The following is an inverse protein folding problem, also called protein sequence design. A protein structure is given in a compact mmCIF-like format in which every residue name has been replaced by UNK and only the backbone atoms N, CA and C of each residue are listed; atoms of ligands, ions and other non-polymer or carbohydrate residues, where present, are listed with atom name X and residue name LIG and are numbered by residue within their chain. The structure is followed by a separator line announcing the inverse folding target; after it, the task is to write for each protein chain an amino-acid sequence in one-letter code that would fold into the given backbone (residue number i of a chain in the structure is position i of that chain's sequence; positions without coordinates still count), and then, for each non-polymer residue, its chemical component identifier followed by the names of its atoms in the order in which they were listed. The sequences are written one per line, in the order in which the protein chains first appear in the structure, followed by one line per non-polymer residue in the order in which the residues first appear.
data_IF_182438294462
#
_entry.id   IF_182438294462
#
_cell.length_a   1.000
_cell.length_b   1.000
_cell.length_c   1.000
_cell.angle_alpha   90.00
_cell.angle_beta   90.00
_cell.angle_gamma   90.00
#
_symmetry.space_group_name_H-M   'P 1'
#
loop_
_entity.id
_entity.type
_entity.pdbx_description
1 polymer ?
#
# COMPACT_ATOMS: atom_id res chain seq x y z
N UNK A 1 -3.97 -25.84 34.97
CA UNK A 1 -3.76 -24.70 34.06
C UNK A 1 -4.90 -24.63 33.72
N UNK A 2 -5.12 -22.76 33.69
CA UNK A 2 -6.28 -22.26 33.41
C UNK A 2 -6.25 -22.09 31.69
N UNK A 3 -7.21 -22.20 30.95
CA UNK A 3 -6.92 -22.12 29.82
C UNK A 3 -6.73 -21.23 29.11
N UNK A 4 -6.70 -21.00 27.77
CA UNK A 4 -6.25 -19.73 27.24
C UNK A 4 -6.70 -19.48 25.42
N UNK A 5 -7.00 -18.43 25.23
CA UNK A 5 -7.11 -18.20 23.65
C UNK A 5 -5.74 -17.18 23.06
N UNK A 6 -6.23 -17.23 21.70
CA UNK A 6 -5.23 -16.31 21.20
C UNK A 6 -5.86 -15.36 20.57
N UNK A 7 -4.76 -13.78 20.53
CA UNK A 7 -5.23 -12.66 20.13
C UNK A 7 -4.14 -12.33 19.10
N UNK A 8 -4.11 -11.82 17.65
CA UNK A 8 -3.18 -10.99 16.54
C UNK A 8 -3.13 -9.44 16.98
N UNK A 9 -1.88 -9.66 16.75
CA UNK A 9 -1.36 -8.13 17.02
C UNK A 9 -1.00 -7.88 14.94
N UNK A 10 -0.96 -6.50 14.59
CA UNK A 10 -0.82 -6.27 13.40
C UNK A 10 0.51 -6.53 12.87
N UNK A 11 1.37 -6.61 13.84
CA UNK A 11 3.18 -6.96 13.25
C UNK A 11 3.34 -8.41 12.91
N UNK A 12 2.09 -9.37 13.20
CA UNK A 12 2.37 -10.35 13.08
C UNK A 12 2.60 -11.42 14.70
N UNK A 13 2.17 -10.79 15.79
CA UNK A 13 2.65 -11.59 17.08
C UNK A 13 1.14 -12.12 17.45
N UNK A 14 1.35 -13.37 18.54
CA UNK A 14 0.11 -14.04 18.78
C UNK A 14 0.68 -13.84 20.23
N UNK A 15 -0.40 -13.58 20.78
CA UNK A 15 -0.62 -13.38 21.99
C UNK A 15 -1.76 -14.29 23.22
N UNK A 16 -1.07 -14.56 24.12
CA UNK A 16 -2.29 -15.80 24.72
C UNK A 16 -3.42 -14.49 25.97
N UNK A 17 -4.55 -15.07 26.34
CA UNK A 17 -5.43 -14.56 27.02
C UNK A 17 -5.90 -15.47 28.16
N UNK A 18 -5.86 -15.19 29.33
CA UNK A 18 -6.75 -16.38 29.92
C UNK A 18 -8.57 -16.48 30.04
N UNK A 19 -9.06 -17.37 30.06
CA UNK A 19 -10.39 -17.81 29.20
C UNK A 19 -11.17 -17.12 30.53
N UNK A 20 -10.70 -16.67 31.65
CA UNK A 20 -11.57 -16.54 32.83
C UNK A 20 -11.75 -15.58 33.53
N UNK A 21 -10.30 -14.57 33.10
CA UNK A 21 -10.82 -13.46 33.22
C UNK A 21 -10.41 -12.34 32.12
N UNK A 22 -9.81 -12.81 30.99
CA UNK A 22 -9.57 -11.93 29.70
C UNK A 22 -8.57 -11.16 29.93
N UNK A 23 -7.13 -11.54 30.87
CA UNK A 23 -6.30 -10.91 31.03
C UNK A 23 -5.22 -11.09 29.96
N UNK A 24 -4.05 -10.47 29.11
CA UNK A 24 -3.41 -10.68 28.55
C UNK A 24 -2.53 -11.05 28.91
N UNK A 25 -1.45 -12.44 28.27
CA UNK A 25 -0.42 -12.84 28.86
C UNK A 25 0.75 -11.66 28.10
N UNK A 26 1.18 -10.35 28.69
CA UNK A 26 2.17 -9.70 27.55
C UNK A 26 3.79 -10.80 27.79
N UNK A 27 4.08 -10.08 27.03
CA UNK A 27 6.02 -10.54 26.20
C UNK A 27 6.84 -10.00 28.35
N UNK A 28 7.86 -10.50 28.48
CA UNK A 28 8.34 -9.41 29.41
C UNK A 28 8.74 -8.27 29.15
N UNK A 29 8.77 -7.49 29.65
CA UNK A 29 9.12 -5.75 30.08
C UNK A 29 10.51 -5.64 30.86
N UNK A 30 11.45 -4.93 30.06
CA UNK A 30 12.86 -4.91 31.19
C UNK A 30 12.45 -3.68 32.08
N UNK A 31 11.36 -2.70 31.81
CA UNK A 31 10.65 -1.72 32.36
C UNK A 31 9.42 -2.12 33.40
N UNK A 32 9.00 -1.11 34.79
CA UNK A 32 7.76 -1.46 35.01
C UNK A 32 6.35 -1.18 34.12
N UNK A 33 5.43 -2.35 34.88
CA UNK A 33 4.41 -1.87 33.71
C UNK A 33 3.15 -1.99 34.67
N UNK A 34 1.98 -1.97 34.23
CA UNK A 34 0.67 -1.48 35.30
C UNK A 34 0.09 -0.87 34.92
N UNK A 35 0.54 0.64 34.58
CA UNK A 35 0.08 2.32 34.88
C UNK A 35 -1.40 1.47 33.55
N UNK A 36 -1.05 1.55 32.62
CA UNK A 36 -1.64 1.51 31.33
C UNK A 36 -2.59 0.41 30.74
N UNK A 37 -2.02 -0.96 31.54
CA UNK A 37 -2.50 -2.12 31.56
C UNK A 37 -3.46 -2.34 30.68
N UNK A 38 -4.77 -1.69 31.51
CA UNK A 38 -5.96 -1.96 30.92
C UNK A 38 -6.64 -1.19 29.23
N UNK A 39 -6.31 -0.27 29.69
CA UNK A 39 -6.35 0.65 28.16
C UNK A 39 -5.79 0.04 27.11
N UNK A 40 -4.60 -0.65 27.46
CA UNK A 40 -3.50 -1.22 26.34
C UNK A 40 -4.00 -2.30 25.90
N UNK A 41 -4.67 -3.08 26.86
CA UNK A 41 -5.80 -4.30 26.77
C UNK A 41 -6.93 -3.96 25.97
N UNK A 42 -7.25 -2.83 26.53
CA UNK A 42 -8.68 -2.73 25.30
C UNK A 42 -7.91 -2.83 24.10
N UNK A 43 -7.17 -1.72 23.62
CA UNK A 43 -6.61 -1.56 22.07
C UNK A 43 -6.12 -3.01 21.10
N UNK A 44 -5.54 -3.32 22.06
CA UNK A 44 -4.78 -4.87 21.75
C UNK A 44 -6.16 -5.77 21.17
N UNK A 45 -7.29 -5.97 22.03
CA UNK A 45 -8.35 -6.69 21.77
C UNK A 45 -9.66 -6.02 20.11
N UNK A 46 -8.97 -4.50 20.66
CA UNK A 46 -9.68 -3.94 19.03
C UNK A 46 -9.36 -4.20 18.17
N UNK A 47 -7.53 -4.04 18.13
CA UNK A 47 -6.43 -5.11 17.34
C UNK A 47 -6.79 -6.09 16.46
N UNK A 48 -6.67 -7.09 17.33
CA UNK A 48 -7.43 -8.34 16.84
C UNK A 48 -8.92 -8.40 15.88
N UNK A 49 -9.46 -7.71 16.65
CA UNK A 49 -11.26 -7.32 15.89
C UNK A 49 -11.28 -7.26 14.97
N UNK A 50 -10.27 -6.07 14.67
CA UNK A 50 -10.30 -5.34 13.53
C UNK A 50 -9.36 -6.30 11.78
N UNK A 51 -8.55 -7.13 12.53
CA UNK A 51 -7.66 -7.80 11.50
C UNK A 51 -8.76 -9.32 11.72
N UNK A 52 -9.59 -10.05 12.24
CA UNK A 52 -10.04 -10.83 12.48
C UNK A 52 -11.36 -10.50 11.17
N UNK A 53 -11.83 -9.08 11.18
CA UNK A 53 -13.10 -8.60 10.10
C UNK A 53 -12.30 -7.64 9.09
N UNK A 54 -11.21 -8.05 8.79
CA UNK A 54 -10.27 -7.66 6.98
C UNK A 54 -11.64 -8.09 6.44
N UNK A 55 -12.00 -6.90 5.46
CA UNK A 55 -12.96 -7.13 4.58
C UNK A 55 -12.41 -7.98 2.97
N UNK A 56 -10.86 -8.60 3.36
CA UNK A 56 -10.43 -9.66 2.61
C UNK A 56 -10.53 -10.99 3.06
N UNK A 57 -10.92 -11.06 4.56
CA UNK A 57 -11.16 -12.40 5.35
C UNK A 57 -11.19 -13.13 4.67
N UNK A 58 -12.24 -13.70 3.85
CA UNK A 58 -12.68 -14.34 2.78
C UNK A 58 -11.40 -15.18 1.33
N UNK A 59 -10.07 -14.06 1.55
CA UNK A 59 -9.32 -14.42 0.50
C UNK A 59 -8.95 -16.03 0.55
N UNK A 60 -9.02 -16.25 -0.63
CA UNK A 60 -8.55 -17.39 -0.92
C UNK A 60 -7.08 -17.64 -2.11
N UNK A 61 -5.80 -17.74 -1.48
CA UNK A 61 -4.55 -17.78 -2.35
C UNK A 61 -4.84 -18.88 -3.46
N UNK A 62 -4.30 -19.30 -4.53
CA UNK A 62 -4.23 -19.84 -5.60
C UNK A 62 -2.88 -20.73 -5.73
N UNK A 63 -2.27 -21.35 -4.92
CA UNK A 63 -0.84 -21.58 -4.82
C UNK A 63 0.16 -22.06 -6.30
N UNK A 64 1.28 -21.88 -6.61
CA UNK A 64 1.81 -23.15 -8.18
C UNK A 64 2.28 -24.09 -7.34
N UNK A 65 1.95 -25.44 -7.93
CA UNK A 65 2.38 -26.68 -7.45
C UNK A 65 3.57 -26.38 -7.75
N UNK A 66 5.28 -26.69 -6.86
CA UNK A 66 6.59 -26.60 -7.38
C UNK A 66 6.97 -28.55 -8.19
N UNK A 67 6.20 -29.23 -7.36
CA UNK A 67 6.18 -30.91 -8.41
C UNK A 67 5.63 -30.99 -9.44
N UNK A 68 6.50 -32.24 -9.78
CA UNK A 68 5.75 -32.70 -11.18
C UNK A 68 5.50 -33.70 -11.12
N UNK A 69 4.23 -34.27 -11.92
CA UNK A 69 3.55 -34.85 -11.77
C UNK A 69 3.52 -35.44 -13.71
N UNK A 70 3.78 -37.25 -13.97
CA UNK A 70 3.48 -37.42 -15.01
C UNK A 70 2.19 -36.98 -15.96
N UNK A 71 1.87 -36.17 -16.78
CA UNK A 71 0.28 -36.00 -17.76
C UNK A 71 -0.41 -34.44 -17.35
N UNK A 72 0.49 -33.80 -16.08
CA UNK A 72 -0.29 -33.04 -16.33
C UNK A 72 0.86 -31.84 -16.19
N UNK A 73 0.37 -30.52 -16.23
CA UNK A 73 1.02 -29.47 -16.71
C UNK A 73 1.84 -28.47 -15.63
N UNK A 74 3.48 -28.57 -16.17
CA UNK A 74 3.73 -27.90 -14.14
C UNK A 74 3.97 -26.49 -14.22
N UNK A 75 3.81 -26.09 -13.42
CA UNK A 75 3.81 -24.54 -12.98
C UNK A 75 5.36 -23.76 -13.51
N UNK A 76 6.29 -24.87 -13.47
CA UNK A 76 7.30 -24.06 -13.63
C UNK A 76 7.74 -22.74 -14.47
N UNK A 77 7.48 -23.23 -15.95
CA UNK A 77 7.07 -21.75 -17.06
C UNK A 77 6.85 -20.87 -16.36
N UNK A 78 5.49 -21.04 -15.92
CA UNK A 78 4.64 -19.79 -15.06
C UNK A 78 5.08 -19.12 -14.24
N UNK A 79 6.19 -19.75 -13.32
CA UNK A 79 6.93 -19.26 -12.37
C UNK A 79 7.94 -18.63 -12.32
N UNK A 80 8.64 -19.24 -13.78
CA UNK A 80 9.91 -18.08 -14.33
C UNK A 80 9.81 -17.06 -15.27
N UNK A 81 8.73 -17.47 -16.02
CA UNK A 81 8.44 -15.80 -16.30
C UNK A 81 8.24 -14.43 -15.57
N UNK A 82 7.61 -15.52 -14.45
CA UNK A 82 6.87 -14.17 -13.49
C UNK A 82 8.27 -13.80 -12.76
N UNK A 83 9.18 -14.84 -11.96
CA UNK A 83 10.49 -14.54 -11.47
C UNK A 83 11.35 -13.61 -12.32
N UNK A 84 11.74 -14.23 -14.12
CA UNK A 84 12.26 -13.09 -14.46
C UNK A 84 12.10 -11.66 -15.01
N UNK A 85 10.84 -11.11 -14.32
CA UNK A 85 10.18 -9.30 -14.52
C UNK A 85 10.76 -8.91 -13.60
N UNK A 86 11.87 -9.32 -12.05
CA UNK A 86 12.21 -8.68 -11.05
C UNK A 86 13.72 -8.31 -11.16
N UNK A 87 14.05 -9.16 -12.41
CA UNK A 87 15.53 -8.66 -13.22
C UNK A 87 15.82 -7.76 -13.49
N UNK A 88 14.76 -6.84 -13.76
CA UNK A 88 14.52 -5.42 -14.77
C UNK A 88 13.80 -4.63 -14.32
N UNK A 89 13.56 -3.73 -14.22
CA UNK A 89 12.83 -2.46 -14.19
C UNK A 89 11.42 -2.86 -14.72
N UNK A 90 10.04 -2.32 -13.76
CA UNK A 90 8.92 -2.65 -14.76
C UNK A 90 8.49 -2.08 -16.46
N UNK A 91 8.39 -3.37 -16.93
CA UNK A 91 7.73 -2.85 -18.43
C UNK A 91 6.65 -1.96 -18.56
N UNK A 92 6.45 -1.31 -19.07
CA UNK A 92 5.65 -0.20 -19.19
C UNK A 92 4.47 -0.93 -19.62
N UNK A 93 3.27 -0.31 -19.26
CA UNK A 93 1.91 -0.98 -19.58
C UNK A 93 1.57 -2.36 -18.84
N UNK A 94 2.59 -3.34 -18.27
CA UNK A 94 2.96 -4.53 -18.13
C UNK A 94 2.07 -4.79 -16.70
N UNK A 95 2.42 -3.95 -15.79
CA UNK A 95 1.94 -3.61 -14.42
C UNK A 95 0.37 -3.50 -14.54
N UNK A 96 -0.41 -4.38 -13.87
CA UNK A 96 -1.68 -4.02 -13.04
C UNK A 96 -2.48 -3.30 -14.31
N UNK A 97 -2.44 -3.63 -15.73
CA UNK A 97 -2.37 -2.95 -17.18
C UNK A 97 -4.42 -3.13 -17.51
N UNK A 98 -4.32 -1.56 -17.97
CA UNK A 98 -5.51 -1.20 -18.39
C UNK A 98 -6.12 -1.91 -19.46
N UNK A 99 -7.24 -2.78 -19.23
CA UNK A 99 -7.92 -3.70 -20.35
C UNK A 99 -8.21 -2.95 -21.05
N UNK A 100 -8.86 -3.23 -22.77
CA UNK A 100 -9.43 -2.59 -23.87
C UNK A 100 -10.82 -2.07 -23.39
N UNK A 101 -11.74 -3.06 -23.02
CA UNK A 101 -12.62 -2.75 -21.71
C UNK A 101 -12.68 -1.52 -20.97
N UNK A 102 -11.82 -1.73 -20.14
CA UNK A 102 -11.63 -0.74 -18.81
C UNK A 102 -11.56 0.94 -19.18
N UNK A 103 -10.37 0.61 -20.60
CA UNK A 103 -10.08 2.37 -21.10
C UNK A 103 -11.62 2.49 -21.76
N UNK A 104 -12.25 2.11 -22.80
CA UNK A 104 -13.38 1.85 -23.03
C UNK A 104 -14.58 2.75 -21.99
N UNK A 105 -14.73 2.12 -21.04
CA UNK A 105 -15.70 2.53 -20.20
C UNK A 105 -15.04 3.69 -19.29
N UNK A 106 -13.46 3.84 -19.10
CA UNK A 106 -13.42 5.21 -18.49
C UNK A 106 -13.65 6.34 -19.06
N UNK A 107 -13.56 6.34 -20.66
CA UNK A 107 -13.79 6.90 -21.48
C UNK A 107 -15.34 7.44 -21.46
N UNK A 108 -15.94 6.84 -21.54
CA UNK A 108 -17.56 7.16 -21.55
C UNK A 108 -17.58 7.62 -20.03
N UNK A 109 -17.14 7.45 -19.19
CA UNK A 109 -17.14 8.67 -18.28
C UNK A 109 -17.62 10.12 -18.51
N UNK A 110 -18.51 10.63 -18.47
CA UNK A 110 -18.67 12.33 -18.84
C UNK A 110 -18.87 13.62 -18.20
N UNK A 111 -18.24 13.21 -16.68
CA UNK A 111 -17.62 14.37 -15.85
C UNK A 111 -16.39 14.11 -15.04
N UNK A 112 -15.33 14.96 -14.73
CA UNK A 112 -14.80 15.08 -13.98
C UNK A 112 -14.75 14.37 -12.50
N UNK A 113 -16.17 14.33 -12.16
CA UNK A 113 -16.26 13.78 -10.42
C UNK A 113 -16.64 11.98 -10.66
N UNK A 114 -16.71 11.59 -12.16
CA UNK A 114 -16.99 10.71 -12.30
C UNK A 114 -15.64 9.87 -12.63
N UNK A 115 -14.77 10.55 -13.48
CA UNK A 115 -13.44 9.73 -13.54
C UNK A 115 -12.37 9.77 -12.72
N UNK A 116 -13.06 10.59 -11.73
CA UNK A 116 -11.96 11.10 -10.17
C UNK A 116 -12.50 9.56 -9.23
N UNK A 117 -13.96 9.41 -8.92
CA UNK A 117 -14.39 8.57 -8.58
C UNK A 117 -13.91 7.27 -8.56
N UNK A 118 -13.96 7.02 -10.53
CA UNK A 118 -13.20 6.00 -11.37
C UNK A 118 -11.42 5.92 -10.41
N UNK A 119 -10.90 6.22 -10.46
CA UNK A 119 -9.40 6.47 -10.45
C UNK A 119 -9.28 5.98 -8.86
N UNK A 120 -10.40 6.67 -8.48
CA UNK A 120 -9.84 6.78 -6.28
C UNK A 120 -10.40 5.21 -6.07
N UNK A 121 -11.56 4.75 -7.04
CA UNK A 121 -11.97 3.10 -6.63
C UNK A 121 -10.75 2.28 -7.28
N UNK A 122 -9.73 2.46 -8.47
CA UNK A 122 -9.42 1.92 -9.30
C UNK A 122 -7.68 1.69 -8.74
N UNK A 123 -7.06 2.53 -7.84
CA UNK A 123 -6.22 2.61 -7.13
C UNK A 123 -6.10 1.76 -5.92
N UNK A 124 -7.03 1.02 -5.49
CA UNK A 124 -7.36 0.16 -4.29
C UNK A 124 -7.58 0.82 -2.87
N UNK A 125 -6.73 1.98 -3.08
CA UNK A 125 -6.58 2.75 -1.67
C UNK A 125 -8.52 3.03 -1.40
N UNK A 126 -8.06 2.81 -0.01
CA UNK A 126 -9.43 3.01 1.33
C UNK A 126 -9.14 3.83 2.27
N UNK A 127 -9.66 4.69 2.78
CA UNK A 127 -9.57 5.15 4.22
C UNK A 127 -9.52 4.59 5.49
N UNK A 128 -8.94 4.13 6.14
CA UNK A 128 -8.38 3.72 7.41
C UNK A 128 -8.92 4.26 8.89
N UNK A 129 -9.23 5.72 8.99
CA UNK A 129 -9.31 6.23 9.92
C UNK A 129 -11.15 6.85 9.85
N UNK A 130 -12.02 6.80 8.92
CA UNK A 130 -13.28 6.82 8.44
C UNK A 130 -14.08 6.10 7.52
N UNK A 131 -14.72 4.99 7.66
CA UNK A 131 -15.43 4.39 6.42
C UNK A 131 -16.29 5.52 5.46
N UNK A 132 -15.64 5.42 4.22
CA UNK A 132 -15.95 6.23 3.38
C UNK A 132 -17.19 5.46 2.25
N UNK A 133 -18.61 5.68 2.10
CA UNK A 133 -18.80 4.97 1.05
C UNK A 133 -18.44 5.53 -0.18
N UNK A 134 -18.62 4.17 -1.36
CA UNK A 134 -18.05 5.00 -3.03
C UNK A 134 -18.82 5.80 -3.17
N UNK A 135 -20.09 6.10 -2.66
CA UNK A 135 -21.30 7.38 -3.25
C UNK A 135 -20.81 8.55 -2.53
N UNK A 136 -19.90 8.62 -1.63
CA UNK A 136 -19.41 9.97 -1.17
C UNK A 136 -17.64 10.12 -1.49
N UNK A 137 -17.72 9.23 -2.48
CA UNK A 137 -16.11 9.55 -3.25
C UNK A 137 -16.39 10.81 -4.41
N UNK A 138 -15.69 11.72 -4.10
CA UNK A 138 -15.31 12.73 -4.35
C UNK A 138 -16.87 13.77 -3.95
N UNK A 139 -17.24 13.67 -3.32
CA UNK A 139 -18.45 14.58 -2.47
C UNK A 139 -18.13 15.90 -2.15
N UNK A 140 -16.68 16.06 -2.68
CA UNK A 140 -16.59 17.77 -2.75
C UNK A 140 -15.93 18.04 -4.30
N UNK A 141 -17.18 19.42 -4.19
CA UNK A 141 -16.53 19.93 -5.47
C UNK A 141 -15.23 20.64 -5.94
N UNK A 142 -14.62 20.97 -7.13
CA UNK A 142 -13.73 21.91 -7.06
C UNK A 142 -14.03 23.57 -6.45
N UNK A 143 -14.80 23.78 -6.01
CA UNK A 143 -15.40 25.00 -5.31
C UNK A 143 -15.40 24.45 -3.78
N UNK A 144 -15.39 23.65 -3.46
CA UNK A 144 -15.60 23.18 -1.73
C UNK A 144 -16.83 23.02 -1.61
N UNK A 145 -17.62 22.98 -2.33
CA UNK A 145 -19.27 22.04 -1.98
C UNK A 145 -19.31 20.88 -1.71
N UNK A 146 -20.53 20.52 -1.27
CA UNK A 146 -20.80 19.25 -1.08
C UNK A 146 -21.60 19.09 -2.13
N UNK A 147 -21.54 17.64 -2.56
CA UNK A 147 -22.22 17.28 -3.98
C UNK A 147 -23.72 16.18 -3.13
N UNK A 148 -23.20 16.15 -2.34
CA UNK A 148 -24.28 14.98 -0.96
C UNK A 148 -24.40 15.32 0.31
N UNK A 149 -25.08 16.05 0.03
CA UNK A 149 -25.52 16.53 2.19
C UNK A 149 -25.69 15.48 2.77
N UNK A 150 -25.69 14.32 2.69
CA UNK A 150 -26.57 12.55 3.12
C UNK A 150 -24.72 12.57 3.94
N UNK A 151 -24.04 12.81 3.05
CA UNK A 151 -22.63 12.35 4.02
C UNK A 151 -21.79 13.39 4.20
N UNK A 152 -22.74 14.70 4.34
CA UNK A 152 -21.35 16.24 5.42
C UNK A 152 -21.08 15.78 6.81
N UNK A 153 -21.54 14.67 7.49
CA UNK A 153 -20.15 14.40 8.79
C UNK A 153 -19.49 13.90 8.67
N UNK A 154 -19.25 12.99 7.44
CA UNK A 154 -17.89 12.40 6.85
C UNK A 154 -16.84 13.34 6.70
N UNK A 155 -17.57 14.21 5.74
CA UNK A 155 -16.75 15.87 5.06
C UNK A 155 -16.28 15.94 6.35
N UNK A 156 -16.62 16.81 7.52
CA UNK A 156 -16.25 17.62 8.25
C UNK A 156 -15.79 16.73 9.43
N UNK A 157 -16.29 15.70 9.97
CA UNK A 157 -14.85 14.87 10.48
C UNK A 157 -13.29 14.38 9.97
N UNK A 158 -13.58 14.75 8.50
CA UNK A 158 -12.14 14.38 7.46
C UNK A 158 -11.44 15.99 7.91
N UNK A 159 -12.55 16.73 7.95
CA UNK A 159 -12.14 18.31 7.45
C UNK A 159 -11.53 18.62 8.79
N UNK A 160 -12.08 18.60 9.80
CA UNK A 160 -11.11 18.60 11.25
C UNK A 160 -10.28 18.33 11.90
N UNK A 161 -9.95 16.43 11.54
CA UNK A 161 -8.28 15.67 11.37
C UNK A 161 -7.45 15.53 10.48
N UNK A 162 -7.70 16.47 8.97
CA UNK A 162 -6.85 16.31 8.09
C UNK A 162 -5.02 17.27 8.51
N UNK A 163 -5.33 17.53 9.24
CA UNK A 163 -4.02 18.55 9.51
C UNK A 163 -3.84 18.25 11.32
N UNK A 164 -3.79 17.10 11.51
CA UNK A 164 -3.71 16.53 12.52
C UNK A 164 -2.23 16.40 12.73
N UNK A 165 -1.56 16.55 13.89
CA UNK A 165 0.30 17.01 14.31
C UNK A 165 -0.12 15.53 14.94
N UNK A 166 -0.31 14.68 15.07
CA UNK A 166 -0.67 13.39 16.17
C UNK A 166 0.68 12.35 15.86
N UNK A 167 1.21 12.01 14.19
CA UNK A 167 2.08 11.05 14.01
C UNK A 167 2.04 11.97 12.67
N UNK A 168 2.95 11.50 11.98
CA UNK A 168 3.44 11.28 10.16
C UNK A 168 2.16 10.45 9.86
N UNK A 169 2.17 9.14 10.37
CA UNK A 169 0.94 8.16 9.95
C UNK A 169 -0.14 8.81 9.78
N UNK A 170 -0.65 9.28 10.82
CA UNK A 170 -2.21 9.81 11.15
C UNK A 170 -2.47 11.03 10.30
N UNK A 171 -1.65 11.69 10.18
CA UNK A 171 -1.51 12.78 9.03
C UNK A 171 -1.60 12.20 8.08
N UNK A 172 -0.68 11.43 7.30
CA UNK A 172 -1.16 11.00 6.44
C UNK A 172 -3.10 10.31 5.71
N UNK A 173 -3.04 9.48 6.44
CA UNK A 173 -4.61 8.73 6.36
C UNK A 173 -5.38 9.33 6.87
N UNK A 174 -5.46 10.66 7.40
CA UNK A 174 -6.48 11.84 7.31
C UNK A 174 -6.30 12.49 5.94
N UNK A 175 -5.07 12.34 5.31
CA UNK A 175 -5.11 13.07 4.39
C UNK A 175 -5.51 11.77 3.02
N UNK A 176 -5.40 11.03 3.18
CA UNK A 176 -6.13 9.84 2.66
C UNK A 176 -6.98 10.24 2.25
N UNK A 177 -8.31 10.09 3.03
CA UNK A 177 -9.65 9.80 3.60
C UNK A 177 -10.10 11.53 3.11
N UNK A 178 -9.08 12.46 2.84
CA UNK A 178 -9.81 14.20 2.46
C UNK A 178 -9.49 13.92 0.76
N UNK A 179 -8.37 13.24 0.46
CA UNK A 179 -8.60 12.89 -0.96
C UNK A 179 -9.38 11.86 -1.16
N UNK A 180 -9.93 11.29 -1.16
CA UNK A 180 -11.24 10.81 -1.51
C UNK A 180 -11.85 11.31 -1.97
N UNK A 181 -12.41 12.03 -0.58
CA UNK A 181 -13.70 13.03 -1.00
C UNK A 181 -13.52 13.84 -2.16
N UNK A 182 -12.01 14.27 -2.36
CA UNK A 182 -11.89 15.38 -3.78
C UNK A 182 -11.02 16.53 -3.39
N UNK A 183 -10.56 15.69 -2.37
CA UNK A 183 -9.30 16.82 -2.22
C UNK A 183 -7.93 16.58 -2.50
N UNK A 184 -7.73 16.46 -3.99
CA UNK A 184 -6.64 15.47 -4.26
C UNK A 184 -5.18 15.72 -3.11
N UNK A 185 -4.99 17.25 -3.52
CA UNK A 185 -3.50 17.79 -2.71
C UNK A 185 -3.15 17.00 -1.79
N UNK A 186 -4.00 16.30 -0.97
CA UNK A 186 -4.29 15.88 0.24
C UNK A 186 -3.83 14.46 0.52
N UNK A 187 -3.64 13.50 -1.07
CA UNK A 187 -2.82 12.50 -0.90
C UNK A 187 -1.16 12.49 -0.48
N UNK A 188 -0.49 13.17 -0.79
CA UNK A 188 0.96 13.66 -0.61
C UNK A 188 0.97 14.44 0.72
N UNK A 189 0.72 14.13 1.67
CA UNK A 189 0.38 14.80 3.09
C UNK A 189 1.96 14.90 3.64
N UNK A 190 2.17 13.31 3.90
CA UNK A 190 3.52 12.58 4.90
C UNK A 190 3.99 11.72 4.38
N UNK A 191 5.22 11.38 4.93
CA UNK A 191 6.18 10.64 3.79
C UNK A 191 7.07 10.15 4.56
N UNK A 192 7.06 10.15 6.49
CA UNK A 192 7.84 9.39 7.49
C UNK A 192 7.24 8.41 7.85
N UNK A 193 6.94 7.28 7.47
CA UNK A 193 6.33 6.11 7.86
C UNK A 193 6.33 5.01 7.11
N UNK A 194 6.30 3.41 7.08
CA UNK A 194 6.94 2.65 6.35
C UNK A 194 5.76 2.01 5.06
N UNK A 195 4.73 2.94 5.27
CA UNK A 195 3.30 2.36 4.23
C UNK A 195 3.89 2.50 2.69
N UNK A 196 5.21 2.00 2.13
CA UNK A 196 5.61 2.66 0.78
C UNK A 196 4.96 2.37 -0.32
N UNK A 197 4.36 1.09 -0.71
CA UNK A 197 3.74 0.94 -1.34
C UNK A 197 2.12 1.96 -1.74
N UNK A 198 1.34 1.65 -0.26
CA UNK A 198 0.56 3.10 -0.07
C UNK A 198 0.88 4.53 -0.65
N UNK A 199 2.12 4.51 -0.28
CA UNK A 199 2.32 5.82 -0.77
C UNK A 199 2.77 6.21 -2.14
N UNK A 200 3.37 5.44 -2.83
CA UNK A 200 3.63 5.66 -4.22
C UNK A 200 2.35 5.26 -4.92
N UNK A 201 1.15 4.69 -4.52
CA UNK A 201 0.11 4.30 -4.67
C UNK A 201 -0.85 5.61 -4.86
N UNK A 202 -0.72 6.57 -3.61
CA UNK A 202 -1.16 8.02 -3.50
C UNK A 202 -0.53 9.06 -4.35
N UNK A 203 0.55 8.99 -4.29
CA UNK A 203 1.72 9.81 -5.47
C UNK A 203 1.15 9.80 -6.79
N UNK A 204 0.90 8.36 -7.32
CA UNK A 204 0.56 8.33 -8.56
C UNK A 204 -1.15 8.77 -8.72
N UNK A 205 -1.84 8.70 -7.93
CA UNK A 205 -2.90 8.53 -7.98
C UNK A 205 -3.27 10.02 -7.88
N UNK A 206 -2.18 10.77 -6.98
CA UNK A 206 -2.43 12.61 -6.99
C UNK A 206 -2.33 12.95 -8.54
N UNK A 207 -1.09 12.56 -9.11
CA UNK A 207 -0.87 12.46 -10.56
C UNK A 207 -1.88 12.43 -11.38
N UNK A 208 -2.58 11.18 -11.25
CA UNK A 208 -3.68 11.12 -12.27
C UNK A 208 -4.92 12.35 -11.87
N UNK A 209 -4.99 12.34 -10.88
CA UNK A 209 -6.63 13.18 -10.58
C UNK A 209 -6.21 14.78 -10.74
N UNK A 210 -4.73 15.49 -10.62
CA UNK A 210 -4.75 16.66 -10.74
C UNK A 210 -3.77 17.34 -12.36
N UNK A 211 -3.51 16.11 -13.15
CA UNK A 211 -3.37 16.56 -13.93
C UNK A 211 -1.60 17.00 -14.49
N UNK A 212 -0.81 16.03 -13.69
CA UNK A 212 0.79 16.23 -13.00
C UNK A 212 0.87 16.95 -11.96
N UNK A 213 -0.07 17.38 -11.23
CA UNK A 213 -0.07 18.27 -9.91
C UNK A 213 -0.12 19.97 -9.89
N UNK A 214 0.26 20.56 -9.69
CA UNK A 214 -0.35 21.93 -9.98
C UNK A 214 1.27 22.24 -11.01
N UNK A 215 0.73 22.88 -12.11
CA UNK A 215 1.36 23.57 -12.93
C UNK A 215 1.85 24.97 -12.76
N UNK A 216 3.33 25.06 -12.28
CA UNK A 216 4.30 26.24 -12.42
C UNK A 216 5.36 25.93 -13.35
N UNK A 217 5.24 27.38 -14.29
CA UNK A 217 6.30 27.84 -15.28
C UNK A 217 6.22 26.17 -16.85
N UNK A 218 5.09 25.72 -16.38
CA UNK A 218 5.22 25.04 -17.45
C UNK A 218 5.54 23.44 -17.45
N UNK A 219 5.63 22.79 -15.70
CA UNK A 219 6.14 21.87 -15.38
C UNK A 219 5.10 21.72 -14.29
N UNK A 220 4.76 20.21 -14.61
CA UNK A 220 3.48 19.51 -13.68
C UNK A 220 4.71 19.13 -12.85
N UNK A 221 4.42 19.74 -11.66
CA UNK A 221 5.54 19.85 -10.26
C UNK A 221 4.71 18.40 -9.15
N UNK A 222 4.18 17.55 -9.62
CA UNK A 222 3.53 16.38 -9.21
C UNK A 222 4.26 15.37 -9.79
N UNK A 223 4.55 15.46 -11.05
CA UNK A 223 5.44 14.56 -11.73
C UNK A 223 7.07 14.25 -11.46
N UNK A 224 7.35 15.87 -11.60
CA UNK A 224 8.61 16.08 -11.05
C UNK A 224 9.09 16.19 -9.50
N UNK A 225 7.96 15.95 -8.63
CA UNK A 225 8.50 15.89 -7.40
C UNK A 225 8.26 14.36 -7.26
N UNK A 226 7.87 13.50 -8.07
CA UNK A 226 7.89 11.96 -8.43
C UNK A 226 9.48 11.61 -8.83
N UNK A 227 9.93 12.44 -9.36
CA UNK A 227 10.86 12.36 -9.69
C UNK A 227 12.34 12.41 -8.47
N UNK A 228 12.23 14.13 -8.48
CA UNK A 228 13.22 14.78 -7.16
C UNK A 228 13.15 13.99 -6.04
N UNK A 229 11.89 13.34 -5.22
CA UNK A 229 12.10 12.56 -3.95
C UNK A 229 12.02 11.03 -3.86
N UNK A 230 11.52 10.86 -5.33
CA UNK A 230 11.58 9.11 -5.52
C UNK A 230 12.59 8.68 -5.60
N UNK A 231 12.77 8.83 -7.18
CA UNK A 231 14.19 8.16 -7.69
C UNK A 231 15.13 8.51 -7.38
N UNK A 232 15.10 9.94 -7.18
CA UNK A 232 16.89 10.55 -6.85
C UNK A 232 16.90 9.72 -5.37
N UNK A 233 16.10 9.50 -4.20
CA UNK A 233 16.48 9.76 -2.85
C UNK A 233 16.33 7.62 -3.22
N UNK A 234 15.27 7.15 -3.85
CA UNK A 234 15.48 5.98 -3.75
C UNK A 234 14.93 5.20 -2.60
N UNK A 235 14.84 4.21 -1.94
CA UNK A 235 14.86 3.18 -0.49
C UNK A 235 14.27 3.92 0.56
N UNK A 236 15.45 5.23 0.74
CA UNK A 236 15.36 6.13 1.94
C UNK A 236 13.76 6.87 1.62
N UNK A 237 13.37 7.18 0.73
CA UNK A 237 12.00 7.72 0.91
C UNK A 237 11.04 6.95 0.71
N UNK A 238 10.90 6.14 0.18
CA UNK A 238 9.62 4.90 -0.68
C UNK A 238 10.02 3.41 -0.86
N UNK A 239 10.97 3.02 -0.38
CA UNK A 239 11.45 1.63 -0.79
C UNK A 239 11.61 1.40 -2.54
N UNK A 240 11.49 2.17 -3.22
CA UNK A 240 11.52 2.62 -4.82
C UNK A 240 13.24 2.40 -5.21
N UNK A 241 13.50 1.97 -5.93
CA UNK A 241 15.12 2.40 -6.70
C UNK A 241 15.25 3.78 -6.92
N UNK A 242 17.18 3.56 -6.35
CA UNK A 242 17.11 5.12 -6.70
C UNK A 242 17.83 4.93 -8.39
N UNK A 243 16.99 5.57 -9.16
CA UNK A 243 17.84 5.69 -10.86
C UNK A 243 17.83 7.04 -11.30
N UNK A 244 18.26 7.59 -11.01
CA UNK A 244 18.98 9.41 -11.80
C UNK A 244 18.54 9.22 -13.29
N UNK A 245 18.78 7.91 -14.29
CA UNK A 245 18.73 7.98 -15.82
C UNK A 245 16.92 8.37 -15.91
N UNK A 246 15.97 7.17 -14.89
CA UNK A 246 14.75 7.20 -14.84
C UNK A 246 14.01 8.38 -14.29
N UNK A 247 14.86 9.26 -13.02
CA UNK A 247 14.19 10.82 -12.85
C UNK A 247 14.29 11.24 -13.79
N UNK A 248 15.65 11.46 -14.77
CA UNK A 248 15.47 12.37 -15.93
C UNK A 248 14.49 12.11 -17.30
N UNK A 249 14.28 11.02 -17.38
CA UNK A 249 13.21 10.76 -18.38
C UNK A 249 11.57 11.26 -17.66
N UNK A 250 11.35 10.84 -16.61
CA UNK A 250 10.29 11.54 -16.15
C UNK A 250 10.13 12.81 -16.06
N UNK A 251 11.54 13.55 -15.81
CA UNK A 251 11.23 15.06 -15.50
C UNK A 251 10.82 15.88 -17.26
N UNK A 252 11.68 15.04 -18.26
CA UNK A 252 11.21 15.36 -19.37
C UNK A 252 10.16 14.93 -20.19
N UNK A 253 9.38 13.89 -19.20
CA UNK A 253 8.03 13.52 -20.18
C UNK A 253 7.35 15.00 -19.04
N UNK A 254 7.60 15.16 -17.52
CA UNK A 254 6.57 16.34 -17.25
C UNK A 254 6.73 17.60 -18.05
N UNK A 255 7.90 17.89 -18.69
CA UNK A 255 7.30 19.05 -19.88
C UNK A 255 6.29 18.79 -20.69
N UNK A 256 6.34 17.83 -21.34
CA UNK A 256 5.83 18.43 -22.85
C UNK A 256 4.33 16.87 -22.43
N UNK A 257 3.91 16.41 -21.11
CA UNK A 257 2.71 15.59 -21.51
C UNK A 257 1.53 16.53 -20.94
N UNK A 258 0.14 16.55 -21.49
CA UNK A 258 -0.86 17.02 -21.43
C UNK A 258 -1.89 16.32 -21.03
N UNK A 259 -2.89 17.18 -19.86
CA UNK A 259 -4.31 16.60 -19.35
C UNK A 259 -4.98 16.50 -20.31
N UNK A 260 -6.02 15.38 -20.12
CA UNK A 260 -7.34 15.15 -20.83
C UNK A 260 -7.93 16.77 -20.89
N UNK A 261 -9.14 16.40 -21.37
CA UNK A 261 -10.31 17.78 -21.22
C UNK A 261 -10.54 17.95 -19.88
N UNK A 262 -10.33 16.95 -18.73
CA UNK A 262 -10.73 17.04 -17.33
C UNK A 262 -9.84 17.73 -16.56
N UNK A 263 -8.88 17.72 -17.25
CA UNK A 263 -7.42 18.23 -16.25
C UNK A 263 -6.82 17.04 -15.43
N UNK A 264 -6.89 15.73 -16.08
CA UNK A 264 -6.20 14.52 -15.19
C UNK A 264 -5.60 13.81 -16.40
N UNK A 265 -4.56 13.01 -15.76
CA UNK A 265 -3.58 11.81 -16.72
C UNK A 265 -3.74 10.31 -16.11
N UNK A 266 -5.37 10.06 -16.49
CA UNK A 266 -5.61 8.83 -15.93
C UNK A 266 -4.94 7.69 -16.24
N UNK A 267 -4.08 7.68 -17.28
CA UNK A 267 -3.09 6.92 -17.72
C UNK A 267 -1.71 6.93 -17.53
N UNK A 268 -1.36 7.67 -16.63
CA UNK A 268 0.21 7.70 -16.13
C UNK A 268 1.15 6.96 -15.75
N UNK A 269 0.24 5.79 -15.25
CA UNK A 269 0.81 4.68 -14.97
C UNK A 269 1.59 3.90 -16.31
N UNK A 270 0.71 3.79 -17.51
CA UNK A 270 1.46 3.25 -18.80
C UNK A 270 2.30 4.02 -19.43
N UNK A 271 1.54 5.66 -19.21
CA UNK A 271 3.23 6.31 -19.96
C UNK A 271 4.09 6.42 -19.40
N UNK A 272 4.18 6.85 -17.71
CA UNK A 272 5.32 7.12 -17.14
C UNK A 272 6.28 5.99 -16.61
N UNK A 273 5.20 4.77 -16.69
CA UNK A 273 5.64 2.95 -16.39
C UNK A 273 5.37 3.41 -14.42
N UNK A 274 5.17 1.79 -14.12
CA UNK A 274 5.57 2.10 -12.38
C UNK A 274 7.21 1.89 -12.03
N UNK A 275 7.56 1.73 -10.61
CA UNK A 275 8.28 1.47 -9.87
C UNK A 275 8.04 -0.07 -9.02
N UNK A 276 9.17 -0.89 -8.50
CA UNK A 276 9.26 -1.71 -8.01
C UNK A 276 9.26 -1.08 -6.59
N UNK A 277 8.28 -1.58 -5.67
CA UNK A 277 8.48 -1.01 -4.04
C UNK A 277 9.15 -2.54 -3.44
N UNK A 278 10.04 -1.55 -2.40
CA UNK A 278 10.50 -2.55 -1.26
C UNK A 278 9.57 -2.15 -0.41
N UNK A 279 8.58 -3.04 0.31
CA UNK A 279 7.59 -2.61 1.48
C UNK A 279 7.65 -4.06 2.30
N UNK A 280 7.85 -4.17 3.66
CA UNK A 280 7.92 -4.42 4.67
C UNK A 280 6.05 -4.93 5.22
N UNK A 281 5.25 -3.75 5.41
CA UNK A 281 3.93 -3.68 5.64
C UNK A 281 3.01 -4.47 4.26
N UNK A 282 2.32 -5.53 4.15
CA UNK A 282 1.68 -5.80 3.38
C UNK A 282 0.04 -6.67 4.16
N UNK A 283 -0.11 -7.29 3.13
CA UNK A 283 -2.02 -7.96 3.71
C UNK A 283 -1.69 -8.55 4.97
N UNK A 284 -2.34 -8.08 6.05
CA UNK A 284 -2.42 -8.82 7.23
C UNK A 284 -1.66 -8.68 8.09
N UNK A 285 -0.34 -7.56 7.36
CA UNK A 285 0.77 -7.60 8.34
C UNK A 285 1.48 -5.98 8.54
N UNK A 286 1.70 -5.31 9.68
CA UNK A 286 2.50 -4.43 9.53
C UNK A 286 3.76 -4.35 10.38
N UNK A 287 4.43 -4.99 9.67
CA UNK A 287 5.62 -4.84 10.58
C UNK A 287 6.94 -3.93 10.38
N UNK A 288 6.42 -2.95 9.38
CA UNK A 288 7.60 -1.76 9.82
C UNK A 288 7.00 -0.43 9.87
N UNK A 289 5.68 -0.25 10.53
CA UNK A 289 4.83 0.70 10.34
C UNK A 289 4.92 2.26 10.43
N UNK A 290 6.21 2.82 10.82
CA UNK A 290 7.32 3.95 11.14
C UNK A 290 8.35 3.75 9.79
N UNK A 291 8.60 2.98 9.35
CA UNK A 291 9.72 3.13 8.68
C UNK A 291 10.82 3.10 8.93
N UNK A 292 11.32 2.31 10.08
CA UNK A 292 12.71 1.88 10.66
C UNK A 292 13.36 1.22 10.13
N UNK A 293 12.60 -0.05 9.43
CA UNK A 293 13.40 -1.01 9.30
C UNK A 293 13.55 -0.79 7.57
N UNK A 294 12.75 0.25 6.84
CA UNK A 294 13.83 0.48 5.22
C UNK A 294 14.31 1.19 5.43
N UNK A 295 14.44 2.05 6.65
CA UNK A 295 15.72 3.42 6.61
C UNK A 295 16.87 2.86 6.91
N UNK A 296 16.97 1.91 7.96
CA UNK A 296 18.01 1.12 7.90
C UNK A 296 18.55 0.32 7.16
N UNK A 297 17.92 -0.43 6.15
CA UNK A 297 18.20 -0.52 4.71
C UNK A 297 18.88 0.47 3.69
N UNK A 298 18.40 1.86 3.77
CA UNK A 298 18.70 2.79 2.81
C UNK A 298 19.90 2.79 3.65
N UNK A 299 19.95 3.20 4.83
CA UNK A 299 21.42 4.02 5.55
C UNK A 299 22.63 2.62 5.41
N UNK A 300 22.36 1.57 5.33
CA UNK A 300 23.34 0.56 5.17
C UNK A 300 23.98 0.59 3.84
N UNK A 301 23.11 0.87 2.56
CA UNK A 301 22.87 0.99 1.00
C UNK A 301 24.42 2.01 1.08
N UNK A 302 23.51 3.19 1.55
CA UNK A 302 24.26 4.23 1.58
C UNK A 302 25.45 4.85 2.07
N UNK A 303 26.23 3.67 3.11
CA UNK A 303 27.24 3.45 3.83
C UNK A 303 28.21 2.02 2.84
N UNK A 304 27.36 1.49 1.84
CA UNK A 304 28.15 0.11 1.20
C UNK A 304 28.26 -0.54 1.47
N UNK A 305 27.82 -1.23 3.07
CA UNK A 305 27.58 -2.64 3.69
C UNK A 305 26.40 -3.39 2.71
N UNK A 306 25.07 -2.96 2.17
CA UNK A 306 24.21 -3.67 1.04
C UNK A 306 24.68 -3.18 0.03
N UNK A 307 23.97 -3.71 -1.08
CA UNK A 307 23.67 -3.51 -2.17
C UNK A 307 22.09 -3.69 -2.64
N UNK A 308 21.61 -2.38 -3.17
CA UNK A 308 20.46 -2.06 -3.70
C UNK A 308 19.99 -3.49 -4.70
N UNK A 309 18.90 -4.38 -4.37
CA UNK A 309 18.45 -5.71 -4.87
C UNK A 309 18.33 -5.21 -6.45
N UNK A 310 18.19 -4.45 -6.75
CA UNK A 310 17.72 -4.01 -7.85
C UNK A 310 19.06 -3.17 -9.01
N UNK A 311 19.53 -2.98 -8.22
CA UNK A 311 20.68 -2.38 -8.85
C UNK A 311 21.60 -3.42 -10.66
N UNK A 312 21.43 -3.01 -11.16
CA UNK A 312 22.10 -3.74 -12.69
C UNK A 312 23.33 -4.90 -12.19
N UNK A 313 24.08 -4.36 -11.29
CA UNK A 313 25.01 -5.30 -11.58
C UNK A 313 25.05 -6.09 -9.86
N UNK A 314 23.44 -6.25 -9.35
CA UNK A 314 23.48 -7.06 -8.38
C UNK A 314 23.20 -8.64 -8.37
N UNK A 315 24.17 -9.37 -7.92
CA UNK A 315 24.36 -10.80 -7.89
C UNK A 315 23.02 -11.56 -7.03
N UNK A 316 22.94 -12.77 -7.77
CA UNK A 316 22.10 -13.83 -6.46
C UNK A 316 22.90 -13.57 -5.08
N UNK A 317 24.44 -13.22 -4.30
CA UNK A 317 24.81 -13.63 -3.40
C UNK A 317 24.51 -11.61 -3.10
N UNK A 318 24.40 -10.77 -3.72
CA UNK A 318 24.38 -9.49 -2.74
C UNK A 318 22.65 -9.43 -2.66
N UNK A 319 21.58 -9.86 -3.58
CA UNK A 319 20.01 -10.09 -3.07
C UNK A 319 20.36 -10.71 -1.82
N UNK A 320 20.46 -12.03 -1.79
CA UNK A 320 20.58 -12.97 -0.90
C UNK A 320 21.11 -12.23 0.86
N UNK A 321 22.19 -11.57 0.60
CA UNK A 321 22.31 -10.81 1.63
C UNK A 321 21.47 -9.36 1.79
N UNK A 322 21.07 -8.88 1.54
CA UNK A 322 19.23 -7.88 1.10
C UNK A 322 18.66 -8.52 1.99
N UNK A 323 18.12 -9.92 1.56
CA UNK A 323 17.20 -10.50 1.76
C UNK A 323 17.45 -10.73 3.86
N UNK A 324 18.63 -11.23 4.07
CA UNK A 324 18.75 -11.28 5.32
C UNK A 324 19.16 -10.83 6.43
N UNK A 325 19.46 -9.37 5.60
CA UNK A 325 19.64 -8.17 6.31
C UNK A 325 18.20 -7.36 6.77
N UNK A 326 17.27 -7.57 5.81
CA UNK A 326 15.85 -7.38 5.74
C UNK A 326 15.27 -7.99 7.08
N UNK A 327 15.41 -9.36 6.60
CA UNK A 327 14.42 -10.34 7.72
C UNK A 327 15.53 -10.08 9.42
N UNK A 328 16.59 -9.82 9.17
CA UNK A 328 17.57 -9.45 10.69
C UNK A 328 17.07 -8.36 11.41
N UNK A 329 16.81 -6.92 10.60
CA UNK A 329 16.08 -5.61 10.71
C UNK A 329 14.73 -6.25 11.24
N UNK A 330 13.66 -6.95 10.26
CA UNK A 330 12.83 -7.18 10.41
C UNK A 330 12.64 -7.64 12.10
N UNK A 331 13.18 -8.50 12.37
CA UNK A 331 13.54 -9.47 14.00
C UNK A 331 14.03 -8.57 14.78
N UNK A 332 14.44 -7.19 14.82
CA UNK A 332 15.16 -7.01 15.41
C UNK A 332 14.51 -5.54 16.04
N UNK A 333 13.76 -4.82 14.81
CA UNK A 333 13.52 -3.55 15.36
C UNK A 333 11.73 -3.35 14.75
N UNK A 334 11.10 -4.62 14.49
CA UNK A 334 10.13 -4.25 14.48
C UNK A 334 9.05 -4.10 15.65
N UNK A 335 8.08 -3.59 15.78
CA UNK A 335 7.27 -2.95 17.11
C UNK A 335 6.85 -3.78 17.54
N UNK A 336 7.10 -3.54 19.46
CA UNK A 336 7.05 -4.88 19.91
C UNK A 336 5.31 -4.41 20.78
N UNK A 337 4.34 -5.08 19.85
CA UNK A 337 3.01 -4.42 20.70
C UNK A 337 2.74 -5.65 21.21
N UNK A 338 3.35 -6.82 21.46
CA UNK A 338 3.22 -8.00 22.85
C UNK A 338 4.02 -7.48 23.90
N UNK A 339 4.18 -6.52 24.40
CA UNK A 339 5.29 -6.20 25.38
C UNK A 339 4.31 -4.71 25.93
N UNK A 340 3.72 -4.82 27.20
CA UNK A 340 3.13 -3.95 28.09
C UNK A 340 3.79 -2.18 28.08
N UNK A 341 3.20 -1.47 28.06
CA UNK A 341 3.37 -0.02 28.21
C UNK A 341 3.93 0.09 29.25
N UNK A 342 5.17 0.87 29.20
CA UNK A 342 6.23 0.99 30.45
C UNK A 342 5.59 2.41 31.33
N UNK A 343 5.48 2.38 32.61
CA UNK A 343 5.29 3.08 33.20
C UNK A 343 5.80 4.24 33.68
N UNK A 344 6.96 4.42 32.86
CA UNK A 344 8.32 5.30 32.87
C UNK A 344 7.52 6.46 31.96
N UNK A 345 6.51 6.08 30.66
CA UNK A 345 6.02 6.66 29.74
C UNK A 345 4.98 7.76 30.32
N UNK A 346 4.83 8.60 29.34
CA UNK A 346 3.89 9.96 29.94
C UNK A 346 2.33 9.75 29.23
N UNK A 347 1.36 10.50 29.69
CA UNK A 347 0.17 9.44 29.42
C UNK A 347 -0.24 9.73 27.61
N UNK A 348 0.41 10.86 27.20
CA UNK A 348 0.82 10.89 25.15
C UNK A 348 1.56 9.83 24.71
N UNK A 349 2.47 9.60 25.27
CA UNK A 349 3.36 8.71 24.74
C UNK A 349 2.24 6.99 24.33
N UNK A 350 2.18 7.11 26.35
CA UNK A 350 0.97 5.61 26.11
C UNK A 350 -0.11 5.83 25.22
N UNK A 351 -0.70 6.93 25.02
CA UNK A 351 -1.85 7.01 24.18
C UNK A 351 -1.47 6.91 22.94
N UNK A 352 -0.52 7.60 22.19
CA UNK A 352 -0.01 7.33 20.89
C UNK A 352 0.11 6.32 20.32
N UNK A 353 0.65 5.06 21.09
CA UNK A 353 1.21 4.29 21.40
C UNK A 353 -0.13 3.37 20.75
N UNK A 354 -1.37 2.99 21.68
CA UNK A 354 -2.25 2.54 21.57
C UNK A 354 -3.34 3.00 20.66
N UNK A 355 -3.30 3.89 19.94
CA UNK A 355 -3.44 4.11 18.95
C UNK A 355 -2.89 4.07 17.48
N UNK A 356 -1.34 4.29 17.53
CA UNK A 356 -0.60 3.95 16.47
C UNK A 356 -0.71 2.32 16.47
N UNK A 357 -1.27 1.51 17.28
CA UNK A 357 -1.12 -0.15 17.49
C UNK A 357 -2.86 -0.30 16.73
N UNK A 358 -3.57 0.28 17.09
CA UNK A 358 -5.02 0.20 16.31
C UNK A 358 -4.94 0.51 15.01
N UNK A 359 -4.38 1.82 14.43
CA UNK A 359 -3.93 2.06 13.50
C UNK A 359 -3.70 1.45 12.46
N UNK A 360 -2.56 0.87 13.05
CA UNK A 360 -1.68 -0.35 12.30
C UNK A 360 -2.43 -1.57 12.21
N UNK A 361 -3.16 -1.90 12.94
CA UNK A 361 -4.36 -2.98 12.72
C UNK A 361 -5.34 -2.40 11.66
N UNK A 362 -5.98 -1.14 11.77
CA UNK A 362 -6.46 -1.14 10.39
C UNK A 362 -6.29 -0.81 8.96
N UNK A 363 -4.88 -0.57 9.07
CA UNK A 363 -3.52 -0.62 7.56
C UNK A 363 -3.14 -1.73 7.41
N UNK A 364 -3.23 -3.08 7.93
CA UNK A 364 -3.17 -4.23 8.15
C UNK A 364 -4.41 -5.42 7.70
N UNK A 365 -5.40 -4.74 8.10
CA UNK A 365 -6.82 -5.01 7.31
C UNK A 365 -7.12 -4.60 6.14
N UNK A 366 -6.92 -3.37 5.71
CA UNK A 366 -7.68 -2.64 4.53
C UNK A 366 -6.54 -2.54 3.42
N UNK A 367 -5.23 -3.17 3.94
CA UNK A 367 -3.88 -3.28 2.69
C UNK A 367 -4.81 -4.50 1.52
N UNK A 368 -5.22 -4.60 0.54
CA UNK A 368 -5.51 -5.44 -0.75
C UNK A 368 -4.30 -6.35 -0.33
N UNK A 369 -4.62 -7.75 -0.67
CA UNK A 369 -3.75 -8.85 -0.75
C UNK A 369 -2.61 -8.72 -2.07
N UNK A 370 -3.37 -8.36 -3.12
CA UNK A 370 -2.56 -8.01 -4.09
C UNK A 370 -1.76 -7.11 -4.34
N UNK A 371 -1.88 -6.07 -3.32
CA UNK A 371 -1.15 -4.64 -3.37
C UNK A 371 -1.68 -3.84 -4.26
N UNK A 372 -1.45 -2.41 -3.86
CA UNK A 372 -1.65 -1.70 -4.94
C UNK A 372 -1.37 -1.50 -6.57
N UNK A 373 -2.52 -1.16 -7.51
CA UNK A 373 -2.19 -1.46 -8.95
C UNK A 373 -0.86 -0.56 -9.40
N UNK A 374 -0.53 0.64 -9.14
CA UNK A 374 0.22 1.08 -9.81
C UNK A 374 1.74 1.67 -8.89
N UNK A 375 1.87 0.44 -7.35
CA UNK A 375 2.94 0.19 -6.85
C UNK A 375 3.43 -1.53 -6.33
N UNK A 376 3.87 -1.51 -7.25
CA UNK A 376 3.94 -3.21 -7.17
C UNK A 376 5.25 -3.84 -6.16
N UNK A 377 4.85 -4.52 -5.20
CA UNK A 377 6.16 -5.04 -4.91
C UNK A 377 6.87 -5.97 -5.38
N UNK A 378 7.94 -5.54 -4.97
CA UNK A 378 9.64 -5.85 -5.41
C UNK A 378 9.39 -7.32 -4.50
N UNK A 379 10.35 -8.49 -5.59
CA UNK A 379 10.54 -9.38 -4.76
C UNK A 379 12.09 -9.80 -5.42
N UNK A 380 13.32 -10.04 -4.33
CA UNK A 380 14.34 -11.06 -5.03
C UNK A 380 14.08 -12.07 -5.93
N UNK A 381 14.51 -12.46 -7.15
CA UNK A 381 14.05 -13.29 -7.73
C UNK A 381 14.37 -14.47 -6.52
N UNK A 382 15.17 -14.47 -6.02
CA UNK A 382 15.75 -15.67 -5.16
C UNK A 382 14.74 -16.07 -3.93
N UNK A 383 14.31 -15.16 -3.19
CA UNK A 383 13.10 -14.71 -2.13
C UNK A 383 12.13 -15.12 -2.87
N UNK A 384 11.53 -14.80 -4.23
CA UNK A 384 10.58 -15.96 -4.41
C UNK A 384 10.61 -17.15 -4.99
N UNK A 385 11.79 -17.58 -5.38
CA UNK A 385 11.87 -19.17 -5.62
C UNK A 385 11.74 -20.09 -4.51
N UNK A 386 12.28 -19.20 -3.29
CA UNK A 386 12.23 -19.62 -1.73
C UNK A 386 10.43 -20.06 -1.50
N UNK A 387 9.80 -18.83 -1.83
CA UNK A 387 8.29 -19.14 -1.81
C UNK A 387 7.54 -20.77 -2.49
N UNK A 388 7.99 -20.17 -4.21
CA UNK A 388 7.87 -21.42 -4.97
C UNK A 388 7.89 -22.53 -4.50
N UNK A 389 9.15 -23.15 -4.46
CA UNK A 389 9.46 -24.21 -3.66
C UNK A 389 8.96 -24.83 -2.34
N UNK A 390 8.40 -24.13 -1.67
CA UNK A 390 7.28 -24.45 -0.08
C UNK A 390 6.05 -24.78 -0.65
N UNK A 391 5.42 -24.01 -1.57
CA UNK A 391 4.10 -24.26 -2.34
C UNK A 391 3.77 -23.25 -1.66
N UNK A 392 3.94 -22.20 -1.60
CA UNK A 392 3.36 -20.90 -0.75
C UNK A 392 2.93 -19.77 -2.01
N UNK A 393 4.04 -19.89 -3.20
CA UNK A 393 3.72 -18.89 -4.12
C UNK A 393 2.13 -18.49 -4.77
N UNK A 394 1.10 -17.83 -4.46
CA UNK A 394 0.13 -17.37 -4.73
C UNK A 394 -0.06 -16.93 -6.06
N UNK A 395 -0.20 -17.41 -7.04
CA UNK A 395 -0.50 -16.69 -8.19
C UNK A 395 -1.44 -15.64 -8.76
N UNK A 396 -2.03 -15.47 -7.75
CA UNK A 396 -3.32 -14.31 -7.60
C UNK A 396 -1.88 -12.98 -7.05
N UNK A 397 -1.31 -13.13 -6.57
CA UNK A 397 -0.08 -11.82 -6.13
C UNK A 397 0.77 -11.50 -7.65
N UNK A 398 0.49 -12.22 -8.67
CA UNK A 398 1.12 -12.15 -10.20
C UNK A 398 0.59 -10.02 -10.37
N UNK A 399 1.77 -9.14 -10.04
CA UNK A 399 1.54 -7.96 -10.28
C UNK A 399 1.03 -7.68 -11.59
N UNK A 400 0.84 -8.33 -12.81
CA UNK A 400 0.31 -8.39 -14.05
C UNK A 400 -0.86 -8.62 -14.47
N UNK A 401 -1.33 -9.00 -13.37
CA UNK A 401 -3.05 -9.30 -13.31
C UNK A 401 -3.12 -7.66 -13.68
N UNK A 402 -4.70 -7.40 -14.23
CA UNK A 402 -5.40 -6.14 -14.84
C UNK A 402 -5.91 -5.79 -13.57
N UNK A 403 -6.14 -4.47 -12.95
CA UNK A 403 -6.93 -3.94 -11.74
C UNK A 403 -8.10 -4.41 -11.51
N UNK A 404 -8.37 -3.82 -13.09
CA UNK A 404 -9.97 -4.94 -12.58
C UNK A 404 -10.27 -6.12 -12.42
N UNK A 405 -9.18 -7.22 -12.47
CA UNK A 405 -9.48 -8.20 -12.05
C UNK A 405 -9.11 -8.70 -10.68
N UNK A 406 -8.01 -7.57 -10.19
CA UNK A 406 -7.76 -8.12 -8.97
C UNK A 406 -9.43 -8.04 -7.62
N UNK A 407 -8.93 -8.68 -6.93
CA UNK A 407 -9.93 -9.14 -5.66
C UNK A 407 -10.31 -8.52 -5.25
N UNK A 408 -9.61 -7.06 -4.78
CA UNK A 408 -10.54 -5.77 -3.60
C UNK A 408 -10.94 -4.75 -4.67
N UNK A 409 -11.00 -4.88 -6.46
CA UNK A 409 -11.91 -4.91 -7.48
C UNK A 409 -13.27 -4.55 -7.29
N UNK A 410 -14.30 -3.63 -7.18
CA UNK A 410 -15.46 -4.04 -7.28
C UNK A 410 -16.49 -4.30 -7.74
N UNK A 411 -17.04 -5.88 -7.62
CA UNK A 411 -17.77 -6.60 -8.43
C UNK A 411 -18.35 -6.20 -9.45
N UNK A 412 -19.34 -5.86 -8.58
CA UNK A 412 -20.26 -4.25 -9.61
C UNK A 412 -19.81 -3.41 -10.86
N UNK A 413 -18.80 -2.98 -10.48
CA UNK A 413 -17.81 -2.33 -11.46
C UNK A 413 -17.43 -2.98 -11.96
N UNK A 414 -16.61 -4.08 -12.19
CA UNK A 414 -16.02 -4.78 -12.85
C UNK A 414 -17.52 -5.17 -14.10
N UNK A 415 -18.83 -5.94 -13.56
CA UNK A 415 -19.85 -5.96 -14.45
C UNK A 415 -19.65 -5.17 -14.91
N UNK A 416 -20.08 -3.50 -14.83
CA UNK A 416 -20.84 -2.71 -15.29
C UNK A 416 -19.51 -2.14 -16.68
N UNK A 417 -18.03 -2.57 -16.44
CA UNK A 417 -17.28 -2.30 -17.64
C UNK A 417 -17.29 -3.52 -18.43
N UNK A 418 -18.14 -4.82 -17.92
CA UNK A 418 -18.07 -5.91 -19.20
C UNK A 418 -18.95 -5.74 -20.09
N UNK A 419 -19.98 -5.10 -19.28
CA UNK A 419 -21.40 -5.27 -19.82
C UNK A 419 -21.18 -3.82 -21.25
N UNK A 420 -20.53 -2.91 -20.49
CA UNK A 420 -20.25 -1.74 -21.65
C UNK A 420 -19.53 -2.31 -22.70
N UNK A 421 -18.69 -2.93 -22.56
CA UNK A 421 -17.55 -3.74 -23.46
C UNK A 421 -18.38 -4.55 -24.32
N UNK A 422 -19.75 -5.32 -24.12
CA UNK A 422 -20.02 -6.05 -24.90
C UNK A 422 -21.14 -5.36 -25.76
N UNK A 423 -21.48 -4.24 -24.96
CA UNK A 423 -22.80 -3.49 -25.63
C UNK A 423 -21.98 -2.97 -27.03
N UNK A 424 -20.55 -2.09 -26.66
CA UNK A 424 -19.81 -1.41 -27.73
C UNK A 424 -18.97 -2.74 -28.51
N UNK A 425 -19.25 -3.21 -28.54
CA UNK A 425 -18.63 -5.12 -29.51
C UNK A 425 -16.78 -4.23 -29.07
N UNK A 426 -16.59 -3.90 -27.74
CA UNK A 426 -15.12 -3.92 -27.58
C UNK A 426 -14.19 -5.03 -26.87
N UNK A 427 -13.04 -5.65 -28.32
CA UNK A 427 -12.94 -6.55 -27.70
C UNK A 427 -11.43 -6.55 -27.30
N UNK A 428 -10.91 -7.31 -26.35
CA UNK A 428 -9.68 -7.42 -25.37
C UNK A 428 -8.41 -7.61 -26.64
#
# INVERSE_FOLDING_TARGET
MSETYEIYTPNGLIMDVYKDTNKIIFSGSAKPTGDYTEEYSKALFEADRILRNSPYKDYKPQYLDPNFYTGQKSTLVEFKEWQNIYLKDPIKGAIAPWTKAEKAYYHSLKTKRERYKYLAIRSGLRSVVIDIPYDAYANVDEKGRLVNEDYAYIYDEVNNNKETLKSSLFRQEWGIAAGILGKPEYFVRSKNHGFNARMIQCFILYIQLTGGGYEELGIKRGIYNYADNLLEIGIGMAGIHKNPLRAKLVKDLAKTIQPDEFGMLPFIDEIMGVDWVIDLNKYDFAYDEEGRIIWALYNDIEKGKLKDPRDIDSTPESRNKFDDAMDGYRNGMKTNFDVDTPNDWSEQQATLFKDTLVLSAKLAALTPPQGYPNAPYYFTPERLEWIYKRGYLDKLLDPRIPAIYRYNFPQELRAKILAYAKEHNIKE
#
